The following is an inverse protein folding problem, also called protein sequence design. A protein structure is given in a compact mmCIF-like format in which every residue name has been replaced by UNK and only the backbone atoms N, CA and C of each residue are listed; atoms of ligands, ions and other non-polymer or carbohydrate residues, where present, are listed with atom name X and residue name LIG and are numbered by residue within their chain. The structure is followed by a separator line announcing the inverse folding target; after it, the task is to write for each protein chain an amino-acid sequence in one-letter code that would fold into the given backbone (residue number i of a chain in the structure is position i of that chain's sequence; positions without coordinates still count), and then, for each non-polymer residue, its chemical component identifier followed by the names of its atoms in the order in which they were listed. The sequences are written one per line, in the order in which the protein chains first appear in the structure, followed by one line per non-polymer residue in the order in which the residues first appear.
data_IF_482281782180
#
_entry.id   IF_482281782180
#
_cell.length_a   1.000
_cell.length_b   1.000
_cell.length_c   1.000
_cell.angle_alpha   90.00
_cell.angle_beta   90.00
_cell.angle_gamma   90.00
#
_symmetry.space_group_name_H-M   'P 1'
#
loop_
_entity.id
_entity.type
_entity.pdbx_description
1 polymer ?
#
# COMPACT_ATOMS: atom_id res chain seq x y z
N UNK A 1 -10.49 -27.01 -1.04
CA UNK A 1 -10.06 -26.59 0.11
C UNK A 1 -9.18 -25.99 0.41
N UNK A 2 -9.25 -24.39 0.51
CA UNK A 2 -8.23 -23.12 0.82
C UNK A 2 -7.58 -23.48 2.52
N UNK A 3 -6.60 -23.55 2.20
CA UNK A 3 -6.14 -23.80 3.24
C UNK A 3 -6.06 -22.26 3.72
N UNK A 4 -6.25 -21.88 5.09
CA UNK A 4 -6.26 -20.65 6.49
C UNK A 4 -4.88 -20.79 6.38
N UNK A 5 -4.53 -19.36 5.55
CA UNK A 5 -3.33 -18.39 5.95
C UNK A 5 -3.26 -17.94 6.84
N UNK A 6 -3.97 -17.91 7.78
CA UNK A 6 -3.69 -17.35 9.17
C UNK A 6 -2.37 -18.02 9.86
N UNK A 7 -1.91 -17.38 10.46
CA UNK A 7 -0.80 -17.72 11.46
C UNK A 7 -1.52 -18.64 12.23
N UNK A 8 -1.63 -19.91 12.72
CA UNK A 8 -1.91 -20.97 13.06
C UNK A 8 -1.87 -20.79 15.03
N UNK A 9 -2.63 -20.62 15.56
CA UNK A 9 -2.96 -20.02 16.85
C UNK A 9 -2.85 -21.44 17.39
N UNK A 10 -1.99 -22.62 17.96
CA UNK A 10 -2.25 -23.57 18.03
C UNK A 10 -0.77 -24.25 18.18
N UNK A 11 -0.44 -25.87 18.17
CA UNK A 11 0.65 -25.99 17.84
C UNK A 11 0.99 -26.04 16.78
N UNK A 12 2.72 -25.51 16.87
CA UNK A 12 3.44 -25.04 15.50
C UNK A 12 3.88 -26.44 14.96
N UNK A 13 4.26 -26.54 13.80
CA UNK A 13 5.32 -27.69 13.04
C UNK A 13 6.52 -27.29 13.40
N UNK A 14 7.11 -28.18 13.49
CA UNK A 14 8.51 -28.09 13.50
C UNK A 14 9.42 -27.12 12.68
N UNK A 15 8.81 -27.22 11.68
CA UNK A 15 9.68 -26.97 10.27
C UNK A 15 8.87 -25.20 11.22
N UNK A 16 7.74 -24.73 10.82
CA UNK A 16 7.09 -23.52 11.16
C UNK A 16 8.45 -23.32 12.32
N UNK A 17 8.70 -23.81 13.93
CA UNK A 17 9.07 -23.49 14.78
C UNK A 17 10.85 -23.41 14.27
N UNK A 18 11.20 -24.08 13.45
CA UNK A 18 12.78 -23.96 13.06
C UNK A 18 12.87 -22.11 12.15
N UNK A 19 11.79 -22.14 11.38
CA UNK A 19 11.78 -21.08 10.16
C UNK A 19 11.76 -19.47 11.39
N UNK A 20 11.08 -19.93 12.68
CA UNK A 20 10.32 -18.60 13.30
C UNK A 20 12.10 -18.82 14.40
N UNK A 21 12.56 -19.41 14.62
CA UNK A 21 14.00 -19.11 15.25
C UNK A 21 14.94 -18.87 14.38
N UNK A 22 15.17 -19.06 13.12
CA UNK A 22 16.44 -19.40 12.42
C UNK A 22 16.67 -17.71 12.09
N UNK A 23 16.44 -16.58 11.88
CA UNK A 23 16.81 -15.19 11.99
C UNK A 23 17.20 -14.97 12.85
N UNK A 24 16.84 -15.09 14.39
CA UNK A 24 17.50 -14.87 15.38
C UNK A 24 18.74 -15.44 15.86
N UNK A 25 18.63 -17.09 15.49
CA UNK A 25 19.94 -18.10 15.03
C UNK A 25 20.45 -17.33 15.03
N UNK A 26 20.72 -16.72 13.37
CA UNK A 26 21.59 -16.59 12.31
C UNK A 26 22.32 -15.16 13.01
N UNK A 27 21.58 -14.43 13.69
CA UNK A 27 21.76 -12.95 13.82
C UNK A 27 22.48 -13.04 15.54
N UNK A 28 22.35 -14.02 16.03
CA UNK A 28 23.37 -14.07 17.04
C UNK A 28 24.59 -15.22 17.01
N UNK A 29 24.36 -15.98 15.68
CA UNK A 29 24.98 -16.83 15.93
C UNK A 29 26.33 -16.07 15.09
N UNK A 30 26.44 -14.30 14.13
CA UNK A 30 27.12 -13.81 13.91
C UNK A 30 27.46 -13.13 14.65
N UNK A 31 27.28 -12.88 15.55
CA UNK A 31 28.07 -12.03 16.76
C UNK A 31 28.93 -13.03 17.67
N UNK A 32 28.78 -14.40 18.29
CA UNK A 32 29.02 -15.28 18.77
C UNK A 32 30.19 -15.87 18.07
N UNK A 33 30.08 -15.75 16.43
CA UNK A 33 31.28 -16.38 15.61
C UNK A 33 32.29 -15.22 15.76
N UNK A 34 32.12 -14.26 15.95
CA UNK A 34 32.99 -12.84 16.16
C UNK A 34 33.88 -13.27 17.52
N UNK A 35 33.02 -13.43 18.34
CA UNK A 35 33.99 -13.81 19.58
C UNK A 35 34.95 -15.02 19.41
N UNK A 36 33.88 -16.10 18.73
CA UNK A 36 34.77 -17.42 18.69
C UNK A 36 36.17 -17.50 18.04
N UNK A 37 36.18 -16.84 16.75
CA UNK A 37 37.26 -16.45 15.70
C UNK A 37 38.25 -15.42 16.50
N UNK A 38 38.07 -14.77 17.15
CA UNK A 38 38.73 -13.81 17.74
C UNK A 38 39.51 -14.74 18.91
N UNK A 39 39.09 -15.87 20.10
CA UNK A 39 39.80 -16.53 20.48
C UNK A 39 40.69 -17.35 19.82
N UNK A 40 40.23 -17.84 18.85
CA UNK A 40 40.97 -18.52 18.08
C UNK A 40 42.24 -18.23 17.44
N UNK A 41 42.07 -17.14 17.16
CA UNK A 41 43.23 -16.30 16.48
C UNK A 41 43.00 -14.77 16.16
N UNK A 42 43.46 -13.26 16.81
CA UNK A 42 42.89 -12.33 16.89
C UNK A 42 42.87 -12.01 15.19
N UNK A 43 43.96 -12.22 14.32
CA UNK A 43 43.49 -12.12 13.00
C UNK A 43 41.93 -12.49 12.08
N UNK A 44 41.86 -13.49 12.50
CA UNK A 44 40.32 -14.48 12.27
C UNK A 44 39.45 -13.28 12.33
N UNK A 45 39.33 -12.80 13.75
CA UNK A 45 38.35 -12.06 14.75
C UNK A 45 38.31 -10.75 13.60
N UNK A 46 39.55 -10.19 13.32
CA UNK A 46 39.76 -8.68 13.04
C UNK A 46 39.01 -8.68 11.07
N UNK A 47 39.73 -9.87 10.34
CA UNK A 47 39.27 -10.05 9.18
C UNK A 47 37.45 -10.45 9.20
N UNK A 48 37.11 -11.02 10.32
CA UNK A 48 35.60 -11.41 9.82
C UNK A 48 34.15 -9.97 10.21
N UNK A 49 35.06 -9.23 11.31
CA UNK A 49 34.93 -7.75 11.48
C UNK A 49 34.89 -6.81 10.44
N UNK A 50 36.49 -6.51 9.48
CA UNK A 50 36.48 -6.18 8.17
C UNK A 50 35.25 -6.36 7.51
N UNK A 51 34.57 -8.11 7.32
CA UNK A 51 33.86 -8.36 6.34
C UNK A 51 32.45 -7.99 6.99
N UNK A 52 32.13 -7.81 8.23
CA UNK A 52 30.99 -7.20 8.43
C UNK A 52 31.14 -5.33 8.26
N UNK A 53 31.79 -4.99 8.52
CA UNK A 53 31.97 -3.65 7.45
C UNK A 53 32.08 -3.11 6.62
N UNK A 54 32.36 -3.87 6.06
CA UNK A 54 32.49 -4.06 4.21
C UNK A 54 30.97 -3.69 3.76
N UNK A 55 30.66 -5.00 3.91
CA UNK A 55 29.39 -5.45 3.92
C UNK A 55 27.97 -4.17 3.96
N UNK A 56 28.22 -3.69 5.51
CA UNK A 56 27.08 -2.91 6.24
C UNK A 56 27.58 -1.60 4.74
N UNK A 57 28.61 -0.76 4.48
CA UNK A 57 29.17 -0.14 4.14
C UNK A 57 28.60 -0.12 2.65
N UNK A 58 28.85 -1.52 1.63
CA UNK A 58 28.21 -1.65 0.57
C UNK A 58 26.72 -1.85 0.60
N UNK A 59 26.22 -2.03 1.09
CA UNK A 59 24.54 -2.01 1.41
C UNK A 59 23.99 -0.56 1.75
N UNK A 60 24.82 0.48 2.42
CA UNK A 60 24.51 1.70 2.70
C UNK A 60 24.77 2.42 1.46
N UNK A 61 25.91 2.35 0.95
CA UNK A 61 25.86 3.03 -0.42
C UNK A 61 24.53 2.60 -1.54
N UNK A 62 24.14 1.31 -1.37
CA UNK A 62 23.21 0.72 -2.27
C UNK A 62 21.69 1.24 -2.04
N UNK A 63 21.84 1.81 -0.83
CA UNK A 63 20.32 2.03 -0.29
C UNK A 63 20.51 3.67 -0.56
N UNK A 64 21.64 4.48 -0.41
CA UNK A 64 21.72 5.73 -0.64
C UNK A 64 21.14 6.19 -2.41
N UNK A 65 22.11 4.83 -3.21
CA UNK A 65 22.10 4.80 -4.80
C UNK A 65 20.53 4.78 -5.11
N UNK A 66 19.76 3.58 -4.37
CA UNK A 66 18.24 3.30 -4.63
C UNK A 66 17.31 4.48 -3.95
N UNK A 67 17.80 5.36 -3.23
CA UNK A 67 16.86 6.42 -2.57
C UNK A 67 16.78 7.94 -3.69
N UNK A 68 18.23 8.46 -4.19
CA UNK A 68 17.98 8.77 -5.35
C UNK A 68 17.59 8.58 -6.41
N UNK A 69 17.54 7.11 -7.08
CA UNK A 69 16.97 6.49 -8.07
C UNK A 69 15.36 6.61 -7.78
N UNK A 70 14.95 5.95 -6.52
CA UNK A 70 13.55 6.15 -6.61
C UNK A 70 12.76 7.68 -6.58
N UNK A 71 13.19 8.34 -5.80
CA UNK A 71 13.13 9.95 -5.63
C UNK A 71 13.24 10.35 -7.52
N UNK A 72 13.43 10.41 -8.11
CA UNK A 72 13.64 10.85 -9.57
C UNK A 72 12.19 10.15 -10.03
N UNK A 73 12.44 8.28 -10.10
CA UNK A 73 11.00 8.01 -10.55
C UNK A 73 9.51 9.02 -9.76
N UNK A 74 9.84 8.82 -8.57
CA UNK A 74 8.33 9.41 -8.17
C UNK A 74 8.19 10.81 -8.56
N UNK A 75 9.16 11.62 -9.08
CA UNK A 75 9.04 13.17 -9.54
C UNK A 75 8.29 12.58 -11.07
N UNK A 76 9.02 11.73 -11.71
CA UNK A 76 8.48 12.11 -12.99
C UNK A 76 7.42 11.27 -13.17
N UNK A 77 6.73 10.37 -12.41
CA UNK A 77 5.47 9.63 -11.87
C UNK A 77 4.71 10.71 -11.49
N UNK A 78 5.05 11.59 -10.74
CA UNK A 78 3.70 12.80 -10.32
C UNK A 78 3.48 14.15 -11.43
N UNK A 79 4.66 13.63 -12.29
CA UNK A 79 4.13 14.58 -13.73
C UNK A 79 3.81 14.15 -14.85
N UNK A 80 3.01 12.99 -14.35
CA UNK A 80 2.06 12.29 -15.29
C UNK A 80 0.53 12.78 -15.02
N UNK A 81 -0.12 13.24 -15.97
CA UNK A 81 -1.88 13.26 -16.30
C UNK A 81 -2.19 11.86 -16.08
N UNK A 82 -2.27 11.11 -14.97
CA UNK A 82 -2.54 9.56 -14.93
C UNK A 82 -4.39 9.66 -14.64
N UNK A 83 -4.57 10.72 -14.89
CA UNK A 83 -6.69 10.92 -14.93
C UNK A 83 -6.73 10.67 -16.55
N UNK A 84 -6.10 11.86 -17.28
CA UNK A 84 -6.25 11.31 -18.46
C UNK A 84 -5.60 10.08 -19.24
N UNK A 85 -4.53 9.67 -18.61
CA UNK A 85 -4.47 8.60 -19.17
C UNK A 85 -5.50 7.25 -18.94
N UNK A 86 -6.00 7.48 -17.96
CA UNK A 86 -7.09 6.54 -17.61
C UNK A 86 -8.59 6.69 -18.47
N UNK A 87 -8.33 7.96 -18.76
CA UNK A 87 -9.57 8.54 -19.65
C UNK A 87 -9.06 8.18 -21.45
N UNK A 88 -7.80 8.23 -21.68
CA UNK A 88 -7.55 7.66 -22.69
C UNK A 88 -8.02 5.85 -23.19
N UNK A 89 -8.03 5.55 -22.03
CA UNK A 89 -8.40 3.65 -21.98
C UNK A 89 -9.77 3.65 -22.00
N UNK A 90 -10.44 4.94 -22.26
CA UNK A 90 -11.96 4.61 -22.45
C UNK A 90 -12.35 4.37 -24.07
N UNK A 91 -11.24 5.18 -24.86
CA UNK A 91 -11.27 5.15 -26.04
C UNK A 91 -10.39 4.44 -26.87
N UNK A 92 -9.44 3.49 -26.55
CA UNK A 92 -7.97 2.98 -26.69
C UNK A 92 -7.70 3.00 -27.88
N UNK A 93 -8.31 3.16 -29.35
CA UNK A 93 -8.25 3.10 -30.79
C UNK A 93 -8.47 4.90 -30.46
N UNK A 94 -8.64 5.41 -30.76
CA UNK A 94 -8.81 6.84 -31.03
C UNK A 94 -7.73 7.56 -30.55
N UNK A 95 -7.18 7.31 -28.49
CA UNK A 95 -6.49 7.38 -28.39
C UNK A 95 -4.88 6.99 -28.71
N UNK A 96 -4.71 6.06 -29.03
CA UNK A 96 -3.62 5.28 -29.84
C UNK A 96 -3.13 5.99 -31.16
N UNK A 97 -4.20 6.42 -32.35
CA UNK A 97 -4.39 6.94 -33.30
C UNK A 97 -3.86 8.38 -32.97
N UNK A 98 -3.70 9.12 -32.18
CA UNK A 98 -3.80 10.28 -31.13
C UNK A 98 -1.86 10.89 -31.41
N UNK A 99 -1.50 9.32 -30.38
CA UNK A 99 -0.35 9.58 -29.33
C UNK A 99 0.91 8.67 -30.37
N UNK A 100 0.24 7.69 -31.30
CA UNK A 100 1.43 6.96 -32.04
C UNK A 100 2.64 7.68 -32.27
N UNK A 101 2.43 8.43 -32.79
CA UNK A 101 3.48 9.85 -33.83
C UNK A 101 4.16 10.24 -32.45
N UNK A 102 3.80 10.79 -31.66
CA UNK A 102 4.06 11.85 -30.28
C UNK A 102 5.41 11.50 -29.92
N UNK A 103 6.01 11.92 -29.84
CA UNK A 103 8.13 11.88 -29.50
C UNK A 103 7.85 12.36 -27.73
N UNK A 104 6.61 12.05 -27.12
CA UNK A 104 6.41 12.66 -25.70
C UNK A 104 7.10 12.14 -24.87
N UNK A 105 8.80 12.35 -23.82
CA UNK A 105 9.37 11.98 -22.45
C UNK A 105 8.87 12.02 -21.77
N UNK A 106 7.66 11.41 -21.23
CA UNK A 106 7.04 11.68 -20.05
C UNK A 106 6.77 10.18 -19.31
N UNK A 107 7.01 10.40 -18.26
CA UNK A 107 7.05 8.41 -17.59
C UNK A 107 6.53 7.79 -18.02
N UNK A 108 6.86 6.58 -18.49
CA UNK A 108 6.25 5.63 -19.47
C UNK A 108 5.42 5.48 -20.52
N UNK A 109 5.56 6.93 -21.34
CA UNK A 109 5.13 7.24 -22.36
C UNK A 109 4.57 6.21 -23.09
N UNK A 110 5.81 5.71 -23.68
CA UNK A 110 5.94 4.17 -25.03
C UNK A 110 5.23 3.60 -24.23
N UNK A 111 5.11 3.05 -22.82
CA UNK A 111 4.31 2.20 -22.67
C UNK A 111 2.96 2.15 -22.75
N UNK A 112 2.28 3.42 -22.10
CA UNK A 112 1.28 3.53 -22.50
C UNK A 112 0.50 3.52 -23.65
N UNK A 113 1.56 4.14 -25.18
CA UNK A 113 0.95 3.66 -25.84
C UNK A 113 0.71 2.65 -26.53
N UNK A 114 1.32 1.68 -26.00
CA UNK A 114 1.88 0.31 -26.68
C UNK A 114 0.54 -0.44 -25.95
N UNK A 115 0.43 0.22 -24.70
CA UNK A 115 -0.77 -0.76 -24.07
C UNK A 115 -2.34 -0.30 -24.35
N UNK A 116 -1.95 0.89 -25.35
CA UNK A 116 -3.42 1.84 -25.81
C UNK A 116 -3.42 0.70 -27.51
N UNK A 117 -2.49 0.20 -27.63
CA UNK A 117 -2.62 -0.41 -29.05
C UNK A 117 -2.60 -1.98 -29.22
N UNK A 118 -2.40 -2.57 -28.15
CA UNK A 118 -2.92 -3.79 -27.48
C UNK A 118 -4.27 -3.58 -26.93
N UNK A 119 -4.83 -2.76 -26.21
CA UNK A 119 -6.47 -2.73 -25.87
C UNK A 119 -7.47 -2.46 -26.70
N UNK A 120 -6.57 -1.50 -28.30
CA UNK A 120 -7.59 -1.49 -29.49
C UNK A 120 -7.95 -2.79 -30.29
N UNK A 121 -6.72 -3.78 -30.04
CA UNK A 121 -6.60 -5.18 -30.81
C UNK A 121 -7.37 -6.09 -29.88
N UNK A 122 -6.81 -6.21 -29.12
CA UNK A 122 -8.00 -7.21 -28.34
C UNK A 122 -9.56 -7.09 -27.36
N UNK A 123 -10.20 -5.36 -27.77
CA UNK A 123 -11.17 -5.62 -27.56
C UNK A 123 -11.75 -5.13 -26.26
N UNK A 124 -13.02 -6.34 -25.90
CA UNK A 124 -13.49 -5.88 -24.45
C UNK A 124 -13.16 -6.99 -23.49
N UNK A 125 -11.82 -6.89 -23.48
CA UNK A 125 -10.87 -8.34 -22.07
C UNK A 125 -10.14 -7.64 -21.28
N UNK A 126 -10.60 -6.13 -21.62
CA UNK A 126 -10.29 -5.43 -20.25
C UNK A 126 -11.21 -4.15 -19.69
N UNK A 127 -11.25 -4.18 -18.33
CA UNK A 127 -12.40 -3.41 -17.79
C UNK A 127 -12.48 -2.00 -18.47
N UNK A 128 -13.81 -1.79 -18.66
CA UNK A 128 -13.86 0.04 -18.83
C UNK A 128 -13.55 0.82 -17.56
N UNK A 129 -12.96 1.41 -17.31
CA UNK A 129 -12.89 2.67 -16.54
C UNK A 129 -13.77 3.26 -15.80
N UNK A 130 -15.04 3.61 -16.14
CA UNK A 130 -16.15 3.54 -15.62
C UNK A 130 -16.69 2.13 -14.92
N UNK A 131 -16.51 1.69 -14.64
CA UNK A 131 -16.90 0.50 -13.99
C UNK A 131 -15.43 -0.01 -12.88
N UNK A 132 -14.50 0.55 -13.09
CA UNK A 132 -13.62 0.48 -11.94
C UNK A 132 -14.23 1.30 -10.44
N UNK A 133 -13.95 0.78 -9.37
CA UNK A 133 -13.74 1.69 -7.72
C UNK A 133 -12.83 1.19 -7.26
N UNK A 134 -12.72 2.16 -6.43
CA UNK A 134 -11.63 2.25 -4.88
C UNK A 134 -12.66 1.76 -3.85
N UNK A 135 -11.75 0.84 -3.44
CA UNK A 135 -12.67 0.98 -1.57
C UNK A 135 -11.44 1.12 -1.38
N UNK A 136 -11.56 2.43 -0.10
CA UNK A 136 -10.50 3.14 0.43
C UNK A 136 -10.75 2.42 2.09
N UNK A 137 -10.09 1.58 2.75
CA UNK A 137 -10.39 0.85 4.18
C UNK A 137 -9.27 1.39 4.79
N UNK A 138 -10.11 2.29 5.99
CA UNK A 138 -9.25 2.81 7.04
C UNK A 138 -9.30 2.26 8.45
N UNK A 139 -8.20 1.85 9.12
CA UNK A 139 -8.56 1.37 10.35
C UNK A 139 -8.60 2.44 11.15
N UNK A 140 -9.27 2.59 12.56
CA UNK A 140 -8.94 3.78 13.25
C UNK A 140 -9.08 2.69 14.78
N UNK A 141 -8.31 3.48 15.85
CA UNK A 141 -8.62 2.85 17.07
C UNK A 141 -9.17 3.82 18.15
N UNK A 142 -8.11 4.79 18.36
CA UNK A 142 -8.72 6.09 19.17
C UNK A 142 -7.88 7.45 19.16
N UNK A 143 -8.14 7.14 17.79
CA UNK A 143 -7.24 8.54 16.32
C UNK A 143 -8.45 9.60 16.57
N UNK A 144 -8.37 10.88 17.23
CA UNK A 144 -9.11 11.98 17.02
C UNK A 144 -9.44 11.83 15.45
N UNK A 145 -10.47 12.75 15.34
CA UNK A 145 -10.93 13.88 13.68
C UNK A 145 -10.00 14.43 13.00
N UNK A 146 -8.72 15.45 14.17
CA UNK A 146 -7.62 15.55 13.80
C UNK A 146 -6.88 15.37 13.12
N UNK A 147 -6.66 13.58 13.14
CA UNK A 147 -5.86 12.54 12.71
C UNK A 147 -6.64 12.00 11.48
N UNK A 148 -8.03 11.53 12.26
CA UNK A 148 -8.49 10.91 10.40
C UNK A 148 -8.96 11.77 9.57
N UNK A 149 -9.62 12.86 9.78
CA UNK A 149 -10.00 14.22 9.22
C UNK A 149 -9.34 14.35 7.63
N UNK A 150 -7.76 14.72 7.99
CA UNK A 150 -6.96 15.56 6.97
C UNK A 150 -6.90 13.82 6.14
N UNK A 151 -6.49 13.12 6.74
CA UNK A 151 -6.61 11.83 5.57
C UNK A 151 -7.30 11.21 4.54
N UNK A 152 -8.90 11.16 5.29
CA UNK A 152 -10.36 11.40 4.20
C UNK A 152 -10.35 12.46 3.83
N UNK A 153 -9.60 13.71 3.54
CA UNK A 153 -9.94 15.51 3.19
C UNK A 153 -8.34 14.90 1.88
N UNK A 154 -7.34 14.15 2.15
CA UNK A 154 -6.53 13.80 1.38
C UNK A 154 -6.91 12.58 0.25
N UNK A 155 -8.07 11.57 0.84
CA UNK A 155 -8.84 10.90 -0.22
C UNK A 155 -9.60 11.45 -1.40
N UNK A 156 -10.89 12.63 -0.58
CA UNK A 156 -11.91 13.52 -1.50
C UNK A 156 -11.00 14.27 -2.55
N UNK A 157 -9.61 14.64 -2.05
CA UNK A 157 -9.35 15.40 -2.93
C UNK A 157 -8.15 14.83 -3.90
N UNK A 158 -8.38 13.61 -4.40
CA UNK A 158 -7.92 12.79 -5.00
C UNK A 158 -8.62 13.08 -6.99
N UNK A 159 -7.70 12.92 -7.70
CA UNK A 159 -8.37 13.08 -9.21
C UNK A 159 -9.00 12.33 -9.96
N UNK A 160 -9.26 10.96 -8.63
CA UNK A 160 -9.99 9.84 -9.21
C UNK A 160 -11.29 10.14 -8.65
N UNK A 161 -12.93 9.71 -9.68
CA UNK A 161 -14.11 10.34 -9.36
C UNK A 161 -14.60 9.83 -8.20
N UNK A 162 -14.93 10.49 -7.05
CA UNK A 162 -15.41 10.56 -5.51
C UNK A 162 -16.72 9.32 -5.91
N UNK A 163 -17.43 9.91 -6.50
CA UNK A 163 -18.44 8.71 -6.89
C UNK A 163 -18.51 6.95 -7.44
N UNK A 164 -17.17 6.97 -7.56
CA UNK A 164 -16.50 5.65 -7.77
C UNK A 164 -15.53 4.83 -6.70
N UNK A 165 -15.13 5.98 -5.44
CA UNK A 165 -14.95 5.33 -4.35
C UNK A 165 -15.62 5.75 -3.11
N UNK A 166 -15.68 4.22 -2.36
CA UNK A 166 -16.22 3.77 -1.41
C UNK A 166 -15.08 3.87 -0.09
N UNK A 167 -15.69 4.56 0.32
CA UNK A 167 -14.90 4.73 1.89
C UNK A 167 -15.13 4.14 3.30
N UNK A 168 -14.14 3.31 3.27
CA UNK A 168 -14.53 2.71 4.68
C UNK A 168 -13.46 2.90 5.85
N UNK A 169 -14.46 2.99 7.15
CA UNK A 169 -13.99 3.86 8.57
C UNK A 169 -14.03 2.44 9.38
N UNK A 170 -13.18 1.78 9.62
CA UNK A 170 -13.00 0.26 10.08
C UNK A 170 -12.44 0.98 11.76
N UNK A 171 -13.29 1.05 12.62
CA UNK A 171 -13.28 1.29 14.08
C UNK A 171 -13.23 0.10 15.30
N UNK A 172 -12.30 0.24 15.93
CA UNK A 172 -12.52 -0.98 16.64
C UNK A 172 -13.22 -0.64 18.12
N UNK A 173 -14.07 -1.64 18.60
CA UNK A 173 -15.54 -1.31 19.45
C UNK A 173 -14.49 -0.74 21.02
N UNK A 174 -13.43 -1.11 21.20
CA UNK A 174 -12.38 -1.08 22.13
C UNK A 174 -11.70 0.26 22.57
N UNK A 175 -11.79 0.78 21.30
CA UNK A 175 -11.93 2.51 21.46
C UNK A 175 -12.27 3.11 22.24
N UNK A 176 -13.89 2.76 22.77
CA UNK A 176 -14.90 3.49 23.50
C UNK A 176 -16.05 4.46 22.49
N UNK A 177 -16.26 5.34 23.30
CA UNK A 177 -17.47 6.14 22.90
C UNK A 177 -16.62 7.22 22.31
N UNK A 178 -15.57 7.91 22.42
CA UNK A 178 -14.85 8.64 21.88
C UNK A 178 -14.72 8.50 20.15
N UNK A 179 -14.14 7.62 20.03
CA UNK A 179 -13.79 6.66 18.20
C UNK A 179 -15.25 6.77 17.85
N UNK A 180 -16.46 6.17 18.18
CA UNK A 180 -17.35 5.89 17.67
C UNK A 180 -18.50 7.16 17.54
N UNK A 181 -18.37 8.35 19.00
CA UNK A 181 -18.40 9.04 18.32
C UNK A 181 -17.96 10.37 16.93
N UNK A 182 -16.85 10.10 17.04
CA UNK A 182 -15.82 10.33 16.00
C UNK A 182 -16.47 10.11 14.45
N UNK A 183 -16.28 8.54 14.77
CA UNK A 183 -16.54 7.70 13.07
C UNK A 183 -18.24 8.47 12.82
N UNK A 184 -19.09 8.54 13.50
CA UNK A 184 -20.48 8.88 13.23
C UNK A 184 -20.51 10.74 12.41
N UNK A 185 -19.61 11.45 13.18
CA UNK A 185 -19.47 12.88 12.31
C UNK A 185 -18.97 13.19 11.70
N UNK A 186 -17.59 12.22 11.37
CA UNK A 186 -17.56 11.80 10.18
C UNK A 186 -18.05 11.49 9.15
N UNK A 187 -18.83 10.43 8.63
CA UNK A 187 -19.85 10.14 8.43
C UNK A 187 -20.98 11.05 8.11
N UNK A 188 -21.30 11.44 9.01
CA UNK A 188 -22.13 12.81 8.59
C UNK A 188 -21.56 14.14 7.70
N UNK A 189 -20.29 14.32 7.79
CA UNK A 189 -19.81 15.54 7.37
C UNK A 189 -19.48 14.96 5.98
N UNK A 190 -19.08 14.05 5.98
CA UNK A 190 -18.64 13.27 4.25
C UNK A 190 -19.70 12.74 3.49
N UNK A 191 -21.12 13.10 4.09
CA UNK A 191 -21.95 12.46 3.43
C UNK A 191 -22.83 12.70 1.87
N UNK A 192 -22.73 11.74 1.06
CA UNK A 192 -22.54 12.42 -0.42
C UNK A 192 -21.50 12.69 -1.18
N UNK A 193 -20.32 12.96 -0.46
CA UNK A 193 -18.94 12.89 -0.62
C UNK A 193 -18.58 11.80 -1.79
N UNK A 194 -18.18 10.75 -1.53
CA UNK A 194 -18.03 9.50 -1.95
C UNK A 194 -19.37 8.66 -2.48
N UNK A 195 -18.73 7.63 -3.35
CA UNK A 195 -20.11 6.52 -3.88
C UNK A 195 -20.77 6.10 -2.23
N UNK A 196 -20.22 5.54 -1.43
CA UNK A 196 -20.96 5.54 -0.13
C UNK A 196 -19.62 5.38 0.79
N UNK A 197 -19.82 6.17 2.20
CA UNK A 197 -18.72 6.14 3.46
C UNK A 197 -19.65 4.93 4.56
N UNK A 198 -18.70 4.02 4.60
CA UNK A 198 -19.29 2.84 5.47
C UNK A 198 -18.34 2.86 6.69
N UNK A 199 -19.31 3.01 7.90
CA UNK A 199 -18.77 2.85 9.19
C UNK A 199 -18.77 1.18 9.69
N UNK A 200 -17.27 0.57 9.89
CA UNK A 200 -17.82 -0.69 10.41
C UNK A 200 -17.14 -0.58 11.62
N UNK A 201 -17.66 -1.31 12.80
CA UNK A 201 -17.26 -1.56 13.70
C UNK A 201 -16.75 -3.11 14.43
N UNK A 202 -15.01 -2.90 14.85
CA UNK A 202 -14.92 -4.41 14.79
C UNK A 202 -15.41 -4.74 16.49
N UNK A 203 -15.77 -5.81 16.64
CA UNK A 203 -16.13 -5.94 18.00
C UNK A 203 -15.11 -6.66 19.11
N UNK A 204 -15.62 -7.08 20.02
CA UNK A 204 -14.25 -7.03 21.19
C UNK A 204 -14.39 -8.80 21.52
N UNK A 205 -13.12 -9.10 21.48
CA UNK A 205 -12.78 -10.22 22.24
C UNK A 205 -13.59 -11.58 21.66
N UNK A 206 -13.63 -11.15 19.97
CA UNK A 206 -13.73 -11.97 19.03
C UNK A 206 -12.71 -13.55 19.01
N UNK A 207 -13.27 -14.62 19.11
CA UNK A 207 -12.67 -16.03 19.74
C UNK A 207 -11.48 -16.39 18.69
N UNK A 208 -9.98 -16.39 18.78
CA UNK A 208 -8.97 -16.93 17.51
C UNK A 208 -8.88 -15.76 17.73
N UNK A 209 -8.65 -14.43 17.43
CA UNK A 209 -8.50 -13.07 16.90
C UNK A 209 -7.16 -12.56 17.76
N UNK A 210 -6.17 -12.63 17.30
CA UNK A 210 -5.17 -11.48 18.16
C UNK A 210 -6.01 -9.57 18.16
N UNK A 211 -5.70 -9.07 18.95
CA UNK A 211 -5.69 -7.65 18.96
C UNK A 211 -5.22 -7.07 18.07
N UNK A 212 -5.44 -6.14 17.05
CA UNK A 212 -4.56 -5.31 16.23
C UNK A 212 -5.58 -4.94 14.90
N UNK A 213 -4.64 -4.12 14.03
CA UNK A 213 -5.22 -3.58 12.82
C UNK A 213 -5.61 -4.78 11.80
N UNK A 214 -4.80 -6.33 11.71
CA UNK A 214 -5.28 -6.59 11.02
C UNK A 214 -6.65 -7.33 11.51
N UNK A 215 -6.95 -7.93 11.84
CA UNK A 215 -8.17 -8.32 12.47
C UNK A 215 -9.36 -7.11 12.14
N UNK A 216 -8.95 -5.83 12.51
CA UNK A 216 -10.21 -5.01 12.18
C UNK A 216 -10.22 -5.03 11.23
N UNK A 217 -9.17 -4.51 9.67
CA UNK A 217 -9.69 -4.87 8.59
C UNK A 217 -10.17 -5.91 7.53
N UNK A 218 -9.67 -7.15 8.29
CA UNK A 218 -10.21 -8.62 8.05
C UNK A 218 -11.95 -8.64 8.34
N UNK A 219 -12.32 -8.35 9.01
CA UNK A 219 -13.54 -7.95 9.32
C UNK A 219 -14.66 -6.88 8.61
N UNK A 220 -13.70 -5.66 8.49
CA UNK A 220 -13.82 -4.49 7.39
C UNK A 220 -14.31 -5.19 6.44
N UNK A 221 -13.16 -6.10 5.79
CA UNK A 221 -13.42 -7.04 4.42
C UNK A 221 -14.29 -7.59 4.34
N UNK A 222 -14.78 -8.01 5.30
CA UNK A 222 -16.17 -9.20 5.21
C UNK A 222 -17.25 -8.46 5.20
N UNK A 223 -17.60 -6.98 5.81
CA UNK A 223 -18.39 -6.33 5.52
C UNK A 223 -18.28 -5.56 4.06
N UNK A 224 -17.60 -5.67 3.62
CA UNK A 224 -17.27 -4.70 2.11
C UNK A 224 -17.67 -6.13 0.96
N UNK A 225 -17.58 -6.99 1.23
CA UNK A 225 -17.62 -8.33 0.60
C UNK A 225 -18.98 -8.71 0.22
N UNK A 226 -20.01 -8.06 1.37
CA UNK A 226 -21.70 -8.07 1.75
C UNK A 226 -22.00 -6.88 0.69
N UNK A 227 -21.57 -5.85 0.89
CA UNK A 227 -21.84 -4.13 0.45
C UNK A 227 -22.01 -4.54 -0.90
N UNK A 228 -20.93 -4.99 -1.43
CA UNK A 228 -20.05 -5.15 -3.21
C UNK A 228 -21.48 -6.18 -3.20
N UNK A 229 -21.64 -7.25 -2.82
CA UNK A 229 -22.57 -8.18 -3.17
C UNK A 229 -24.23 -8.03 -3.23
N UNK A 230 -24.75 -6.94 -2.15
CA UNK A 230 -25.79 -5.95 -2.07
C UNK A 230 -25.58 -5.25 -3.13
N UNK A 231 -25.42 -4.20 -3.63
CA UNK A 231 -24.93 -3.45 -4.66
C UNK A 231 -25.00 -4.03 -5.59
N UNK A 232 -24.38 -4.61 -5.96
CA UNK A 232 -24.29 -5.49 -7.29
C UNK A 232 -22.89 -5.31 -8.35
N UNK A 233 -22.34 -4.44 -7.61
CA UNK A 233 -21.06 -4.24 -8.11
C UNK A 233 -19.84 -5.67 -8.93
N UNK A 234 -19.35 -4.96 -10.24
CA UNK A 234 -18.36 -6.18 -10.29
C UNK A 234 -17.34 -6.30 -9.47
N UNK A 235 -17.65 -7.55 -8.61
CA UNK A 235 -15.91 -7.61 -7.85
C UNK A 235 -14.79 -7.49 -8.15
N UNK A 236 -14.83 -8.12 -9.57
CA UNK A 236 -13.86 -8.24 -10.64
C UNK A 236 -12.99 -7.12 -10.81
N UNK A 237 -13.87 -5.61 -10.88
CA UNK A 237 -13.70 -4.54 -11.21
C UNK A 237 -13.63 -3.41 -9.72
N UNK A 238 -12.92 -3.98 -8.65
CA UNK A 238 -12.85 -3.40 -7.47
C UNK A 238 -11.55 -3.65 -6.67
N UNK A 239 -10.42 -2.51 -6.47
CA UNK A 239 -9.28 -2.38 -6.00
C UNK A 239 -9.70 -2.11 -4.57
N UNK A 240 -9.10 -2.64 -3.76
CA UNK A 240 -8.87 -2.29 -2.22
C UNK A 240 -7.71 -2.09 -1.37
N UNK A 241 -7.63 -0.98 -1.42
CA UNK A 241 -6.68 0.39 -0.21
C UNK A 241 -6.42 -0.17 0.99
N UNK A 242 -5.62 0.18 1.55
CA UNK A 242 -5.60 -0.86 2.87
C UNK A 242 -4.89 1.11 3.34
N UNK A 243 -5.33 1.88 4.15
CA UNK A 243 -4.83 3.45 4.41
C UNK A 243 -4.44 3.45 6.29
N UNK A 244 -3.43 3.82 6.45
CA UNK A 244 -3.48 4.43 8.17
C UNK A 244 -3.78 5.30 7.95
N UNK A 245 -4.62 5.86 9.83
CA UNK A 245 -5.91 7.25 10.04
C UNK A 245 -4.73 8.36 9.15
N UNK A 246 -3.76 7.97 10.36
CA UNK A 246 -2.79 9.60 9.55
C UNK A 246 -2.06 9.35 8.48
N UNK A 247 -2.50 8.55 7.26
CA UNK A 247 -1.12 8.86 6.28
C UNK A 247 -2.38 9.12 4.70
N UNK A 248 -1.35 10.52 4.22
CA UNK A 248 -2.39 11.30 2.92
C UNK A 248 -2.27 10.84 2.26
N UNK A 249 -3.10 10.70 0.99
CA UNK A 249 -3.12 10.16 -0.16
C UNK A 249 -2.46 11.14 -1.36
N UNK A 250 -1.72 10.57 -1.95
CA UNK A 250 -1.20 11.51 -2.70
C UNK A 250 -2.53 11.84 -4.40
N UNK A 251 -2.38 13.02 -4.49
CA UNK A 251 -4.06 13.45 -5.52
C UNK A 251 -3.74 12.42 -6.85
N UNK A 252 -2.85 12.17 -7.10
CA UNK A 252 -2.99 11.20 -8.45
C UNK A 252 -3.12 9.57 -8.49
N UNK A 253 -2.73 9.17 -7.12
CA UNK A 253 -2.52 7.84 -6.48
C UNK A 253 -3.66 6.96 -7.02
N UNK A 254 -5.01 7.17 -7.33
CA UNK A 254 -5.92 6.38 -7.34
C UNK A 254 -5.88 6.39 -9.10
N UNK A 255 -5.86 7.49 -9.51
CA UNK A 255 -5.46 7.09 -10.72
C UNK A 255 -4.87 6.20 -11.53
N UNK A 256 -3.82 6.51 -10.84
CA UNK A 256 -2.46 5.48 -11.32
C UNK A 256 -2.54 3.73 -10.98
N UNK A 257 -3.03 3.77 -9.69
CA UNK A 257 -3.27 2.42 -9.48
C UNK A 257 -4.42 1.84 -10.53
N UNK A 258 -5.43 2.77 -10.69
CA UNK A 258 -6.40 2.42 -11.56
C UNK A 258 -6.11 1.75 -12.95
N UNK A 259 -5.25 2.39 -13.33
CA UNK A 259 -4.58 2.88 -14.74
C UNK A 259 -3.64 1.31 -14.65
N UNK A 260 -2.46 0.83 -13.92
CA UNK A 260 -1.57 -0.36 -13.36
C UNK A 260 -3.02 -1.27 -13.76
N UNK A 261 -3.78 -1.19 -12.97
CA UNK A 261 -5.52 -2.62 -12.80
C UNK A 261 -5.93 -2.60 -14.19
N UNK A 262 -5.93 -1.67 -15.01
CA UNK A 262 -6.70 -1.83 -16.05
C UNK A 262 -5.81 -2.65 -17.16
N UNK A 263 -5.17 -1.57 -17.15
CA UNK A 263 -3.69 -2.43 -18.13
C UNK A 263 -2.85 -3.92 -18.24
N UNK A 264 -2.66 -4.54 -16.62
CA UNK A 264 -2.22 -5.34 -16.29
C UNK A 264 -3.07 -6.65 -16.76
N UNK A 265 -2.40 -7.64 -17.60
CA UNK A 265 -3.17 -9.06 -17.92
C UNK A 265 -3.53 -9.96 -16.63
N UNK A 266 -2.44 -9.62 -15.51
CA UNK A 266 -2.69 -10.52 -14.39
C UNK A 266 -3.32 -10.11 -13.29
N UNK A 267 -4.12 -8.69 -13.59
CA UNK A 267 -4.96 -8.11 -12.36
C UNK A 267 -5.75 -8.64 -11.20
N UNK A 268 -6.38 -9.74 -11.53
CA UNK A 268 -6.94 -9.77 -10.74
C UNK A 268 -5.48 -10.61 -9.41
N UNK A 269 -4.19 -11.24 -9.53
CA UNK A 269 -3.58 -11.67 -8.86
C UNK A 269 -1.91 -10.40 -8.21
N UNK A 270 -2.57 -9.42 -8.60
CA UNK A 270 -1.43 -8.34 -7.90
C UNK A 270 -2.10 -7.68 -7.19
N UNK A 271 -0.80 -7.51 -6.36
CA UNK A 271 -0.84 -6.24 -4.98
C UNK A 271 -0.03 -5.50 -5.48
N UNK A 272 -0.57 -4.11 -4.96
CA UNK A 272 0.06 -2.66 -5.69
C UNK A 272 0.55 -1.76 -4.39
N UNK A 273 1.91 -2.10 -3.92
CA UNK A 273 2.86 -1.30 -2.92
C UNK A 273 2.80 -0.16 -3.10
N UNK A 274 2.34 0.90 -2.79
CA UNK A 274 3.09 2.29 -2.70
C UNK A 274 4.05 3.03 -2.01
N UNK A 275 4.63 3.73 -2.51
CA UNK A 275 5.85 3.97 -1.82
C UNK A 275 5.62 5.30 -0.67
N UNK A 276 5.70 4.93 1.01
CA UNK A 276 5.12 5.80 1.96
C UNK A 276 6.34 6.51 2.21
N UNK A 277 6.13 8.08 1.77
CA UNK A 277 6.88 8.99 2.25
C UNK A 277 6.79 9.49 3.67
N UNK A 278 7.54 9.46 4.36
CA UNK A 278 7.62 9.70 6.44
C UNK A 278 7.52 11.71 6.09
N UNK A 279 6.49 12.38 5.70
CA UNK A 279 6.68 13.64 5.65
C UNK A 279 5.66 14.70 6.45
N UNK A 280 4.75 13.61 7.41
CA UNK A 280 3.59 14.17 7.76
C UNK A 280 4.13 14.83 9.29
N UNK A 281 4.98 14.44 9.43
CA UNK A 281 5.52 14.89 11.07
C UNK A 281 6.86 14.77 11.43
N UNK A 282 7.68 14.34 9.93
CA UNK A 282 9.46 14.66 9.91
C UNK A 282 10.25 15.59 9.79
N UNK A 283 9.59 16.53 10.19
CA UNK A 283 10.86 17.81 10.61
C UNK A 283 10.63 18.36 12.54
N UNK A 284 9.51 17.29 12.96
CA UNK A 284 9.72 16.81 14.59
C UNK A 284 10.59 15.86 15.07
N UNK A 285 11.26 15.25 14.05
CA UNK A 285 12.12 14.55 14.43
C UNK A 285 13.46 15.09 14.31
N UNK A 286 14.62 14.36 15.10
CA UNK A 286 16.00 14.69 15.23
C UNK A 286 16.35 13.91 13.20
N UNK A 287 17.21 15.22 12.83
CA UNK A 287 17.73 15.26 11.88
C UNK A 287 18.33 13.48 11.63
N UNK A 288 19.19 12.57 12.26
CA UNK A 288 19.63 11.70 11.97
C UNK A 288 18.10 10.74 11.88
N UNK A 289 17.47 10.90 12.60
CA UNK A 289 16.05 9.80 12.83
C UNK A 289 15.33 9.94 11.02
N UNK A 290 15.16 11.27 10.57
CA UNK A 290 14.85 11.88 9.00
C UNK A 290 15.48 11.07 8.32
N UNK A 291 16.68 11.30 7.97
CA UNK A 291 17.40 10.35 7.18
C UNK A 291 17.48 8.88 6.98
N UNK A 292 17.01 8.16 8.29
CA UNK A 292 16.93 7.14 8.22
C UNK A 292 15.52 6.66 8.10
N UNK A 293 14.00 7.50 8.52
CA UNK A 293 13.19 7.45 8.19
C UNK A 293 12.31 7.62 6.43
N UNK A 294 13.55 8.50 5.91
CA UNK A 294 13.49 8.78 4.38
C UNK A 294 14.05 7.75 3.71
N UNK A 295 14.99 6.98 4.05
CA UNK A 295 15.70 6.09 3.36
C UNK A 295 14.88 4.95 2.96
N UNK A 296 14.17 4.48 4.25
CA UNK A 296 13.33 3.18 4.46
C UNK A 296 12.27 3.22 3.68
N UNK A 297 11.73 4.54 3.08
CA UNK A 297 10.57 4.60 2.34
C UNK A 297 11.06 3.90 1.03
N UNK A 298 12.16 3.52 0.40
CA UNK A 298 12.71 3.10 -1.42
C UNK A 298 13.06 1.43 -0.82
N UNK A 299 12.64 1.03 0.03
CA UNK A 299 13.14 -0.71 0.48
C UNK A 299 11.94 -1.60 0.21
#
# INVERSE_FOLDING_TARGET
MRKNLEIPQGKRTKLYRFLEILPGAISYGAIILLFVLSLIDPVLGAIYLFILIASTLVKAIGVAYRTVQGYEVIKRAERVDWRKRVEDLSHPHEAYERLRDDNNKSYHFEQHVENLKMMAAMGKEYPSPDKVYHVVMMAAYNEGPEIIGPSIEAVKNTTFPNDHIIFVLAYERRGGEAIATTAENLKKQYKGVFRDFLLVQHPDNLPGEVVGKGPNLTYAGKAVSRYVAEKHLPVENIIVTSLDSDNHMAPKYLDSVAYEFITHPNRQRLSYQPVSLFMNNIWDAPAPTRVIAVSNSFF
#
